data_IF_194930091762
#
_entry.id   IF_194930091762
#
_cell.length_a   1.000
_cell.length_b   1.000
_cell.length_c   1.000
_cell.angle_alpha   90.00
_cell.angle_beta   90.00
_cell.angle_gamma   90.00
#
_symmetry.space_group_name_H-M   'P 1'
#
loop_
_entity.id
_entity.type
_entity.pdbx_description
1 polymer ?
#
# COMPACT_ATOMS: atom_id res chain seq x y z
N UNK A 1 -5.56 -20.79 -1.03
CA UNK A 1 -3.87 -20.55 -0.96
C UNK A 1 -3.42 -19.29 -1.30
N UNK A 2 -3.78 -18.63 -2.31
CA UNK A 2 -2.77 -17.60 -2.14
C UNK A 2 -3.20 -16.44 -1.86
N UNK A 3 -4.22 -16.61 -1.14
CA UNK A 3 -5.03 -15.23 -0.53
C UNK A 3 -4.54 -14.28 0.81
N UNK A 4 -3.63 -16.04 1.48
CA UNK A 4 -3.49 -16.07 3.02
C UNK A 4 -1.86 -15.28 3.22
N UNK A 5 -1.16 -15.53 2.04
CA UNK A 5 0.27 -14.75 2.01
C UNK A 5 0.81 -13.34 1.74
N UNK A 6 -0.43 -12.74 1.01
CA UNK A 6 -1.03 -11.72 0.63
C UNK A 6 -1.49 -10.63 2.00
N UNK A 7 -2.31 -11.11 2.84
CA UNK A 7 -2.64 -10.38 4.17
C UNK A 7 -1.74 -10.54 5.50
N UNK A 8 -0.71 -11.46 5.09
CA UNK A 8 0.68 -11.36 6.26
C UNK A 8 1.51 -9.79 6.20
N UNK A 9 1.56 -9.39 4.87
CA UNK A 9 2.08 -8.38 3.96
C UNK A 9 1.75 -7.28 5.15
N UNK A 10 0.34 -6.92 4.88
CA UNK A 10 0.17 -5.87 5.40
C UNK A 10 0.14 -5.44 6.80
N UNK A 11 0.44 -6.19 7.82
CA UNK A 11 0.47 -5.94 9.13
C UNK A 11 2.11 -5.10 9.72
N UNK A 12 2.80 -5.27 8.63
CA UNK A 12 4.44 -4.72 9.01
C UNK A 12 4.71 -3.36 8.83
N UNK A 13 4.24 -2.93 8.07
CA UNK A 13 4.49 -1.62 7.53
C UNK A 13 3.96 -0.81 8.30
N UNK A 14 3.06 -0.75 8.87
CA UNK A 14 2.19 0.00 9.74
C UNK A 14 2.92 0.58 10.85
N UNK A 15 4.15 0.33 11.19
CA UNK A 15 5.16 0.74 12.97
C UNK A 15 5.78 1.58 12.50
N UNK A 16 6.39 1.95 10.94
CA UNK A 16 7.39 2.86 11.08
C UNK A 16 6.84 4.47 10.57
N UNK A 17 6.00 4.80 11.14
CA UNK A 17 5.63 6.23 10.26
C UNK A 17 5.56 7.24 11.79
N UNK A 18 6.53 7.68 11.62
CA UNK A 18 6.52 8.79 13.03
C UNK A 18 5.64 10.29 12.46
N UNK A 19 4.51 10.43 13.48
CA UNK A 19 3.57 11.45 13.15
C UNK A 19 4.20 12.78 12.65
N UNK A 20 3.63 13.88 11.97
CA UNK A 20 4.25 14.83 12.00
C UNK A 20 4.35 15.87 13.40
N UNK A 21 4.70 16.38 14.18
CA UNK A 21 4.52 17.35 14.96
C UNK A 21 3.80 18.59 14.44
N UNK A 22 3.25 19.45 15.88
CA UNK A 22 1.79 20.08 15.49
C UNK A 22 3.12 21.69 15.63
N UNK A 23 2.06 22.60 14.60
CA UNK A 23 2.76 23.95 14.48
C UNK A 23 3.05 24.81 15.49
N UNK A 24 4.01 25.02 16.01
CA UNK A 24 4.25 25.94 17.26
C UNK A 24 5.59 25.75 18.22
N UNK A 25 6.46 24.54 18.29
CA UNK A 25 7.76 24.19 18.68
C UNK A 25 8.82 25.16 18.79
N UNK A 26 9.73 26.21 19.54
CA UNK A 26 10.45 26.82 19.29
C UNK A 26 11.64 25.81 18.47
N UNK A 27 12.84 26.74 17.65
CA UNK A 27 14.06 25.87 16.73
C UNK A 27 15.00 25.44 17.94
N UNK A 28 14.94 23.72 17.76
CA UNK A 28 15.76 22.89 18.59
C UNK A 28 17.43 23.48 18.65
N UNK A 29 18.11 23.58 19.57
CA UNK A 29 19.57 24.16 19.37
C UNK A 29 20.11 23.23 18.83
N UNK A 30 21.19 22.79 17.96
CA UNK A 30 22.51 22.15 17.75
C UNK A 30 22.79 21.63 18.48
N UNK A 31 22.51 20.28 18.51
CA UNK A 31 23.35 18.98 19.19
C UNK A 31 24.52 18.75 18.51
N UNK A 32 25.70 18.06 19.61
CA UNK A 32 26.87 17.95 18.56
C UNK A 32 26.89 17.15 17.59
N UNK A 33 28.06 17.30 16.53
CA UNK A 33 28.04 16.74 15.25
C UNK A 33 28.69 15.57 15.58
N UNK A 34 27.84 14.02 15.16
CA UNK A 34 28.96 12.97 15.11
C UNK A 34 29.75 13.24 13.92
N UNK A 35 30.61 13.29 14.02
CA UNK A 35 31.65 12.60 13.22
C UNK A 35 31.81 11.19 13.20
N UNK A 36 31.03 10.66 12.18
CA UNK A 36 31.37 9.39 11.53
C UNK A 36 32.67 8.54 11.64
N UNK A 37 33.70 9.00 13.05
CA UNK A 37 35.09 8.13 12.90
C UNK A 37 34.70 6.70 12.30
N UNK A 38 35.22 6.33 11.49
CA UNK A 38 35.42 5.29 10.74
C UNK A 38 35.96 4.38 11.02
N UNK A 39 35.53 3.79 12.60
CA UNK A 39 35.45 2.59 13.77
C UNK A 39 34.96 1.41 12.62
N UNK A 40 36.22 0.57 12.15
CA UNK A 40 36.06 -0.99 11.89
C UNK A 40 35.61 -1.72 13.06
N UNK A 41 34.58 -2.16 13.94
CA UNK A 41 34.59 -3.12 14.80
C UNK A 41 33.10 -2.80 15.04
N UNK A 42 32.02 -3.13 14.17
CA UNK A 42 30.49 -3.48 14.91
C UNK A 42 30.34 -4.78 13.99
N UNK A 43 30.16 -6.02 14.38
CA UNK A 43 29.85 -7.13 13.30
C UNK A 43 28.09 -7.21 13.28
N UNK A 44 27.36 -7.28 12.41
CA UNK A 44 26.16 -7.57 11.90
C UNK A 44 25.72 -8.94 12.88
N UNK A 45 24.57 -8.82 12.82
CA UNK A 45 23.89 -10.21 13.09
C UNK A 45 24.66 -11.00 12.14
N UNK A 46 25.81 -11.91 12.48
CA UNK A 46 26.49 -12.93 11.79
C UNK A 46 25.35 -13.77 11.47
N UNK A 47 24.43 -14.42 10.68
CA UNK A 47 24.24 -15.88 10.44
C UNK A 47 25.22 -16.75 10.52
N UNK A 48 24.91 -18.06 11.32
CA UNK A 48 25.88 -18.91 11.75
C UNK A 48 26.43 -19.44 10.06
N UNK A 49 27.66 -20.21 9.76
CA UNK A 49 28.03 -20.31 8.31
C UNK A 49 27.09 -21.61 8.27
N UNK A 50 26.55 -21.92 6.95
CA UNK A 50 25.51 -23.34 6.89
C UNK A 50 26.76 -24.13 6.59
N UNK A 51 26.79 -25.12 7.64
CA UNK A 51 27.49 -26.41 7.20
C UNK A 51 26.92 -27.49 6.19
N UNK A 52 27.48 -27.62 5.04
CA UNK A 52 27.01 -28.65 3.69
C UNK A 52 26.44 -29.54 4.25
N UNK A 53 26.77 -30.53 5.60
CA UNK A 53 26.41 -31.65 6.03
C UNK A 53 24.68 -31.66 6.60
N UNK A 54 24.22 -30.52 6.97
CA UNK A 54 22.92 -30.44 7.68
C UNK A 54 22.03 -30.29 6.66
N UNK A 55 21.95 -30.15 5.38
CA UNK A 55 20.94 -30.41 3.84
C UNK A 55 20.02 -31.62 4.37
N UNK A 56 20.04 -32.41 5.28
CA UNK A 56 19.08 -33.64 5.41
C UNK A 56 18.21 -33.82 6.74
N UNK A 57 17.95 -32.89 7.85
CA UNK A 57 17.33 -33.29 8.71
C UNK A 57 16.56 -31.76 8.66
N UNK A 58 15.55 -31.78 8.56
CA UNK A 58 14.07 -31.17 8.16
C UNK A 58 13.95 -30.64 9.55
N UNK A 59 14.12 -29.25 9.37
CA UNK A 59 13.52 -28.40 10.89
C UNK A 59 12.42 -28.58 11.34
N UNK A 60 12.01 -29.14 12.56
CA UNK A 60 10.58 -29.99 12.90
C UNK A 60 9.67 -28.92 12.32
N UNK A 61 8.44 -29.16 12.15
CA UNK A 61 7.35 -28.38 11.11
C UNK A 61 6.64 -27.05 12.67
N UNK A 62 7.38 -26.23 12.19
CA UNK A 62 6.11 -24.91 13.11
C UNK A 62 5.18 -25.49 13.85
N UNK A 63 4.48 -25.24 15.00
CA UNK A 63 3.40 -25.34 14.98
C UNK A 63 2.79 -23.89 14.78
N UNK A 64 1.78 -24.12 13.78
CA UNK A 64 1.08 -22.83 13.11
C UNK A 64 0.04 -22.44 14.63
N UNK A 65 -0.07 -21.14 14.54
CA UNK A 65 -0.99 -20.95 15.57
C UNK A 65 -2.77 -20.98 14.60
N UNK A 66 -3.34 -21.34 15.35
CA UNK A 66 -4.57 -21.27 14.80
C UNK A 66 -5.38 -20.20 14.43
N UNK A 67 -5.67 -19.91 13.12
CA UNK A 67 -6.64 -18.47 12.74
C UNK A 67 -7.75 -17.95 13.74
N UNK A 68 -7.94 -18.25 14.79
CA UNK A 68 -9.07 -18.06 15.75
C UNK A 68 -7.66 -16.85 16.53
N UNK A 69 -6.94 -17.01 16.67
CA UNK A 69 -5.98 -16.16 17.58
C UNK A 69 -5.22 -14.85 17.20
N UNK A 70 -5.02 -15.03 15.51
CA UNK A 70 -4.55 -13.82 14.79
C UNK A 70 -5.48 -12.65 15.06
N UNK A 71 -6.60 -12.75 15.11
CA UNK A 71 -7.22 -11.48 14.72
C UNK A 71 -8.05 -11.30 13.44
N UNK A 72 -8.98 -10.75 13.43
CA UNK A 72 -9.76 -10.22 11.82
C UNK A 72 -8.83 -9.99 10.80
N UNK A 73 -7.78 -9.07 10.70
CA UNK A 73 -6.32 -8.83 10.03
C UNK A 73 -5.38 -9.66 10.54
N UNK A 74 -4.94 -10.30 11.10
CA UNK A 74 -3.88 -10.73 11.55
C UNK A 74 -2.76 -9.42 12.76
N UNK A 75 -3.37 -9.05 13.06
CA UNK A 75 -2.69 -8.23 13.85
C UNK A 75 -1.70 -8.80 14.93
N UNK A 76 -2.12 -9.60 15.46
CA UNK A 76 -1.23 -10.56 16.33
C UNK A 76 -0.01 -11.50 15.82
N UNK A 77 -0.15 -11.82 14.31
CA UNK A 77 1.47 -12.58 14.00
C UNK A 77 2.55 -12.08 14.36
N UNK A 78 2.83 -10.65 14.76
CA UNK A 78 4.25 -10.21 15.05
C UNK A 78 4.55 -10.81 16.57
N UNK A 79 3.59 -10.63 17.32
CA UNK A 79 3.64 -11.26 18.85
C UNK A 79 3.91 -12.62 18.96
N UNK A 80 3.08 -13.42 18.00
CA UNK A 80 2.73 -15.13 18.31
C UNK A 80 4.01 -15.54 17.36
N UNK A 81 4.29 -15.13 16.38
CA UNK A 81 5.60 -15.60 15.46
C UNK A 81 6.42 -14.72 15.26
N UNK A 82 7.63 -14.01 16.03
CA UNK A 82 8.19 -13.37 15.14
C UNK A 82 9.19 -13.39 14.66
N UNK A 83 9.52 -14.78 14.44
CA UNK A 83 10.35 -15.80 13.65
C UNK A 83 9.88 -15.62 12.23
N UNK A 84 8.42 -16.10 11.96
CA UNK A 84 7.84 -15.89 10.49
C UNK A 84 7.57 -14.52 9.94
N UNK A 85 7.44 -13.72 10.61
CA UNK A 85 7.08 -12.40 10.07
C UNK A 85 8.64 -12.32 10.22
N UNK A 86 10.00 -12.02 10.53
CA UNK A 86 11.22 -12.03 10.23
C UNK A 86 11.60 -12.71 8.93
N UNK A 87 11.35 -13.76 8.75
CA UNK A 87 11.30 -14.63 7.42
C UNK A 87 10.67 -13.75 6.05
N UNK A 88 9.48 -13.73 6.55
CA UNK A 88 9.00 -12.99 5.12
C UNK A 88 9.16 -11.77 5.25
N UNK A 89 9.63 -10.88 5.76
CA UNK A 89 10.64 -9.73 5.87
C UNK A 89 11.83 -9.84 5.11
N UNK A 90 12.42 -10.68 5.60
CA UNK A 90 13.63 -11.06 4.46
C UNK A 90 13.41 -11.35 2.89
N UNK A 91 12.62 -11.98 3.25
CA UNK A 91 11.75 -12.55 1.62
C UNK A 91 11.54 -11.39 0.47
N UNK A 92 10.99 -10.63 1.38
CA UNK A 92 10.21 -9.28 0.64
C UNK A 92 11.37 -8.35 0.47
N UNK A 93 12.90 -8.74 1.24
CA UNK A 93 13.79 -7.38 1.26
C UNK A 93 14.65 -8.06 -0.08
N UNK A 94 15.13 -9.37 -0.40
CA UNK A 94 15.44 -10.17 -1.41
C UNK A 94 15.02 -9.76 -2.56
N UNK A 95 13.89 -10.26 -2.40
CA UNK A 95 12.45 -9.41 -3.23
C UNK A 95 12.80 -8.36 -4.00
N UNK A 96 13.09 -6.98 -3.58
CA UNK A 96 13.36 -5.74 -3.57
C UNK A 96 15.27 -5.83 -4.16
N UNK A 97 15.55 -6.07 -3.45
CA UNK A 97 17.24 -6.17 -4.10
C UNK A 97 17.54 -7.16 -5.63
N UNK A 98 16.81 -7.68 -5.72
CA UNK A 98 16.56 -8.27 -7.63
C UNK A 98 16.25 -7.76 -8.02
N UNK A 99 14.76 -6.63 -8.09
CA UNK A 99 14.33 -5.56 -8.85
C UNK A 99 15.21 -3.88 -8.77
N UNK A 100 16.67 -3.89 -7.99
CA UNK A 100 16.84 -2.86 -8.38
C UNK A 100 17.70 -1.83 -9.45
N UNK A 101 18.17 -2.75 -10.57
CA UNK A 101 18.20 -2.26 -11.43
C UNK A 101 17.50 -1.83 -12.33
N UNK A 102 16.57 -2.80 -12.73
CA UNK A 102 14.94 -2.62 -13.70
C UNK A 102 14.46 -1.26 -12.90
N UNK A 103 14.02 -1.02 -11.61
CA UNK A 103 13.81 -0.02 -10.71
C UNK A 103 13.94 1.21 -11.29
N UNK A 104 15.69 1.53 -11.33
CA UNK A 104 16.63 2.33 -11.49
C UNK A 104 16.19 3.12 -12.86
N UNK A 105 15.86 2.24 -14.00
CA UNK A 105 15.77 2.17 -14.94
C UNK A 105 14.48 3.08 -15.75
N UNK A 106 13.67 2.38 -14.76
CA UNK A 106 11.80 2.95 -14.22
C UNK A 106 11.66 3.73 -14.16
N UNK A 107 12.82 4.55 -13.16
CA UNK A 107 12.63 5.45 -11.94
C UNK A 107 13.16 6.82 -13.08
N UNK A 108 14.36 6.75 -13.83
CA UNK A 108 14.98 7.57 -14.61
C UNK A 108 13.50 7.62 -16.19
N UNK A 109 12.88 6.84 -16.44
CA UNK A 109 12.16 7.30 -17.84
C UNK A 109 11.38 7.94 -17.31
N UNK A 110 10.88 7.61 -15.67
CA UNK A 110 9.37 8.30 -15.32
C UNK A 110 9.78 9.90 -14.76
N UNK A 111 11.32 9.79 -14.35
CA UNK A 111 10.88 11.51 -14.33
C UNK A 111 11.88 11.89 -15.77
N UNK A 112 12.37 11.59 -16.31
CA UNK A 112 12.47 12.08 -17.91
C UNK A 112 10.56 12.87 -18.06
N UNK A 113 9.60 11.42 -18.64
CA UNK A 113 8.42 12.15 -19.02
C UNK A 113 7.65 13.39 -17.67
N UNK A 114 8.36 13.42 -16.67
CA UNK A 114 7.86 14.34 -15.78
C UNK A 114 8.32 15.85 -15.94
N UNK A 115 9.35 15.56 -16.27
CA UNK A 115 10.43 16.64 -16.62
C UNK A 115 10.11 17.19 -17.86
N UNK A 116 9.21 16.93 -18.74
CA UNK A 116 8.60 16.73 -20.26
C UNK A 116 7.44 17.32 -19.65
N UNK A 117 6.63 17.24 -18.92
CA UNK A 117 5.51 17.64 -18.54
C UNK A 117 5.43 19.03 -18.05
N UNK A 118 6.42 19.37 -17.32
CA UNK A 118 7.07 20.61 -16.72
C UNK A 118 7.05 21.50 -18.13
N UNK A 119 7.92 20.97 -19.69
CA UNK A 119 8.26 21.69 -20.18
C UNK A 119 9.50 21.45 -20.43
N UNK A 120 10.60 21.07 -19.24
CA UNK A 120 11.40 20.93 -19.24
C UNK A 120 12.56 19.79 -20.64
N UNK A 121 12.29 20.23 -21.65
CA UNK A 121 12.90 18.89 -22.29
C UNK A 121 14.11 18.40 -22.28
N UNK A 122 14.90 19.41 -22.87
CA UNK A 122 16.43 19.22 -22.76
C UNK A 122 16.89 19.05 -21.30
N UNK A 123 16.54 18.38 -20.52
CA UNK A 123 17.32 17.53 -19.43
C UNK A 123 18.06 16.80 -19.46
N UNK A 124 19.10 16.52 -19.37
CA UNK A 124 19.92 15.00 -19.68
C UNK A 124 20.30 14.03 -18.31
N UNK A 125 20.39 13.29 -18.31
CA UNK A 125 20.90 12.28 -17.73
C UNK A 125 22.51 12.15 -17.20
N UNK A 126 22.77 12.68 -15.78
CA UNK A 126 24.28 12.18 -16.20
C UNK A 126 24.85 10.68 -15.23
N UNK A 127 25.26 10.12 -15.81
CA UNK A 127 25.60 8.60 -15.52
C UNK A 127 26.34 8.28 -14.05
N UNK A 128 27.36 9.50 -14.24
CA UNK A 128 28.46 9.40 -12.60
C UNK A 128 27.65 10.24 -12.09
N UNK A 129 27.12 11.35 -11.96
CA UNK A 129 26.66 12.30 -11.05
C UNK A 129 25.03 11.31 -10.27
N UNK A 130 24.64 10.80 -10.76
CA UNK A 130 23.13 10.42 -10.68
C UNK A 130 22.38 11.14 -10.71
N UNK A 131 22.64 12.60 -11.36
CA UNK A 131 21.47 14.07 -11.31
C UNK A 131 21.38 14.11 -12.81
N UNK A 132 19.99 14.70 -12.78
CA UNK A 132 19.42 15.24 -13.81
C UNK A 132 19.85 16.69 -14.09
N UNK A 133 20.56 17.31 -15.23
CA UNK A 133 21.84 18.38 -15.46
C UNK A 133 20.38 19.12 -16.45
N UNK A 134 20.29 20.81 -16.08
CA UNK A 134 19.94 21.59 -17.60
C UNK A 134 20.97 21.54 -18.26
N UNK A 135 20.90 22.42 -19.23
CA UNK A 135 21.79 22.91 -20.23
C UNK A 135 22.47 23.93 -19.73
N UNK A 136 21.44 24.98 -18.85
CA UNK A 136 22.01 26.33 -18.34
C UNK A 136 22.27 26.37 -16.85
N UNK A 137 22.92 25.02 -16.15
CA UNK A 137 23.07 25.32 -14.85
C UNK A 137 24.95 25.46 -14.94
N UNK A 138 25.64 25.18 -15.72
CA UNK A 138 26.71 25.70 -15.49
C UNK A 138 27.30 27.24 -16.00
N UNK A 139 27.24 27.58 -14.33
CA UNK A 139 27.87 29.23 -14.42
C UNK A 139 29.38 29.13 -14.71
N UNK A 140 29.23 29.12 -16.21
CA UNK A 140 30.79 29.13 -16.97
C UNK A 140 30.95 31.06 -17.03
N UNK A 141 32.05 31.30 -16.02
CA UNK A 141 32.58 32.99 -15.86
C UNK A 141 33.08 33.42 -16.97
N UNK A 142 32.97 32.47 -18.39
CA UNK A 142 33.76 32.84 -19.69
C UNK A 142 33.00 33.35 -20.67
N UNK A 143 32.18 34.57 -20.99
CA UNK A 143 31.63 35.09 -21.37
C UNK A 143 31.37 34.79 -22.98
N UNK A 144 32.84 34.13 -23.71
CA UNK A 144 32.54 34.47 -24.95
C UNK A 144 32.75 33.42 -25.36
N UNK A 145 32.19 32.14 -24.26
CA UNK A 145 31.95 30.48 -25.28
C UNK A 145 30.24 30.77 -24.99
N UNK A 146 29.90 31.59 -24.64
CA UNK A 146 28.51 31.70 -24.28
C UNK A 146 27.25 32.97 -25.55
N UNK A 147 28.09 33.46 -26.30
CA UNK A 147 27.75 33.81 -27.92
C UNK A 147 27.27 33.06 -28.61
N UNK A 148 28.17 32.03 -28.95
CA UNK A 148 28.49 31.40 -29.98
C UNK A 148 27.64 29.71 -29.41
N UNK A 149 27.14 29.25 -28.64
CA UNK A 149 26.09 28.51 -28.13
C UNK A 149 24.21 29.05 -28.47
N UNK A 150 23.73 28.49 -29.73
CA UNK A 150 22.37 28.83 -30.10
C UNK A 150 21.13 28.08 -28.87
N UNK A 151 21.15 29.83 -28.27
CA UNK A 151 20.17 29.75 -26.93
C UNK A 151 18.75 28.63 -27.46
N UNK A 152 18.55 27.75 -26.97
CA UNK A 152 17.35 27.58 -26.85
C UNK A 152 16.11 27.25 -26.28
N UNK A 153 15.56 29.06 -26.65
CA UNK A 153 15.08 29.74 -26.00
C UNK A 153 13.63 29.52 -26.02
N UNK A 154 13.11 28.36 -27.16
CA UNK A 154 11.88 28.02 -27.50
C UNK A 154 11.61 26.39 -27.48
N UNK A 155 10.77 26.02 -25.94
CA UNK A 155 10.57 24.61 -26.18
C UNK A 155 8.81 24.60 -26.42
N UNK A 156 8.60 23.63 -28.18
CA UNK A 156 7.33 23.56 -27.97
C UNK A 156 6.99 21.98 -27.63
N UNK A 157 6.29 22.48 -26.76
CA UNK A 157 5.70 21.07 -25.86
C UNK A 157 4.48 20.40 -25.93
N UNK A 158 5.37 19.55 -27.32
CA UNK A 158 4.27 18.32 -27.82
C UNK A 158 3.83 17.32 -26.67
N UNK A 159 4.88 17.16 -26.24
CA UNK A 159 4.48 16.05 -24.60
C UNK A 159 3.06 16.32 -24.11
N UNK A 160 2.89 17.46 -23.22
CA UNK A 160 1.96 18.16 -23.04
C UNK A 160 0.43 18.43 -23.18
N UNK A 161 0.85 18.69 -24.88
CA UNK A 161 -0.08 18.68 -25.70
C UNK A 161 -1.00 17.32 -26.11
N UNK A 162 -0.29 16.34 -26.27
CA UNK A 162 -0.69 15.02 -26.07
C UNK A 162 -0.76 14.68 -24.79
N UNK A 163 -0.56 14.64 -24.14
CA UNK A 163 -0.85 13.80 -22.63
C UNK A 163 -2.62 14.43 -22.22
N UNK A 164 -2.88 16.06 -22.47
CA UNK A 164 -3.90 16.66 -21.99
C UNK A 164 -5.20 16.11 -22.65
N UNK A 165 -4.61 15.65 -24.21
CA UNK A 165 -5.50 14.95 -25.05
C UNK A 165 -5.62 13.80 -24.82
N UNK A 166 -5.26 13.15 -24.25
CA UNK A 166 -4.93 11.65 -23.62
C UNK A 166 -6.08 11.77 -22.49
N UNK A 167 -5.78 12.49 -21.49
CA UNK A 167 -6.38 12.82 -20.38
C UNK A 167 -7.88 13.25 -20.52
N UNK A 168 -8.19 13.93 -21.53
CA UNK A 168 -9.23 14.29 -21.77
C UNK A 168 -10.32 13.22 -22.52
N UNK A 169 -9.62 12.17 -23.05
CA UNK A 169 -10.08 11.42 -23.41
C UNK A 169 -10.85 9.86 -22.64
N UNK A 170 -9.56 9.53 -21.54
CA UNK A 170 -9.66 8.83 -20.74
C UNK A 170 -10.73 9.39 -19.59
N UNK A 171 -10.74 10.42 -19.12
CA UNK A 171 -11.36 11.40 -18.25
C UNK A 171 -12.80 11.69 -18.44
N UNK A 172 -13.36 11.06 -19.35
CA UNK A 172 -14.81 11.42 -19.92
C UNK A 172 -15.65 11.14 -18.97
N UNK A 173 -15.92 9.48 -18.84
CA UNK A 173 -16.67 9.02 -17.91
C UNK A 173 -16.06 7.76 -17.06
N UNK A 174 -16.68 7.68 -15.79
CA UNK A 174 -15.77 6.47 -15.21
C UNK A 174 -16.50 5.17 -15.37
N UNK A 175 -16.05 4.20 -15.31
CA UNK A 175 -16.51 2.99 -15.85
C UNK A 175 -17.33 2.24 -14.14
N UNK A 176 -18.20 1.91 -14.48
CA UNK A 176 -19.22 1.29 -13.43
C UNK A 176 -19.06 -0.13 -13.40
N UNK A 177 -18.80 -0.20 -12.14
CA UNK A 177 -18.85 -1.56 -11.47
C UNK A 177 -20.23 -2.11 -11.67
N UNK A 178 -20.33 -2.98 -13.04
CA UNK A 178 -21.82 -3.74 -12.88
C UNK A 178 -21.47 -4.96 -11.90
N UNK A 179 -22.69 -5.29 -10.69
CA UNK A 179 -22.92 -6.71 -10.03
C UNK A 179 -23.61 -7.68 -10.40
N UNK A 180 -23.85 -8.55 -11.46
CA UNK A 180 -24.19 -9.56 -12.14
C UNK A 180 -24.71 -10.89 -11.28
N UNK A 181 -25.84 -11.47 -10.88
CA UNK A 181 -26.11 -12.76 -10.02
C UNK A 181 -25.38 -13.72 -11.18
N UNK A 182 -24.98 -14.82 -10.00
CA UNK A 182 -24.38 -15.95 -10.15
C UNK A 182 -25.88 -16.53 -11.26
N UNK A 183 -26.92 -16.74 -10.29
CA UNK A 183 -28.04 -17.36 -11.18
C UNK A 183 -29.03 -16.55 -11.08
N UNK A 184 -30.14 -16.59 -12.23
CA UNK A 184 -30.77 -15.60 -12.17
C UNK A 184 -32.34 -16.34 -11.65
N UNK A 185 -32.54 -17.50 -11.36
CA UNK A 185 -33.41 -18.41 -10.74
C UNK A 185 -33.17 -18.32 -9.35
N UNK A 186 -32.22 -17.50 -8.23
CA UNK A 186 -32.42 -17.50 -6.70
C UNK A 186 -32.47 -16.07 -6.52
N UNK A 187 -33.46 -15.98 -5.81
CA UNK A 187 -33.64 -14.39 -5.20
C UNK A 187 -32.83 -14.29 -4.33
N UNK A 188 -32.08 -14.84 -3.54
CA UNK A 188 -31.29 -14.42 -2.61
C UNK A 188 -29.55 -13.77 -3.51
N UNK A 189 -29.57 -14.72 -4.53
CA UNK A 189 -28.36 -14.13 -5.57
C UNK A 189 -28.80 -12.53 -6.23
N UNK A 190 -30.28 -12.68 -6.54
CA UNK A 190 -30.57 -10.96 -7.35
C UNK A 190 -30.35 -10.09 -5.88
N UNK A 191 -31.12 -10.15 -4.74
CA UNK A 191 -31.41 -9.35 -3.55
C UNK A 191 -29.51 -8.90 -3.44
N UNK A 192 -28.70 -10.26 -3.41
CA UNK A 192 -27.61 -9.60 -3.14
C UNK A 192 -26.63 -9.09 -4.07
N UNK A 193 -26.91 -8.89 -5.71
CA UNK A 193 -26.27 -8.18 -6.62
C UNK A 193 -26.98 -6.98 -6.42
N UNK A 194 -28.30 -6.42 -6.47
CA UNK A 194 -28.69 -5.67 -6.15
C UNK A 194 -28.18 -4.43 -5.11
N UNK A 195 -27.47 -5.00 -3.87
CA UNK A 195 -27.29 -4.53 -2.36
C UNK A 195 -25.80 -4.24 -2.60
N UNK A 196 -25.00 -5.47 -3.82
CA UNK A 196 -23.93 -4.88 -4.29
C UNK A 196 -23.71 -3.63 -4.45
N UNK A 197 -24.87 -3.35 -5.86
CA UNK A 197 -24.85 -2.05 -6.71
C UNK A 197 -25.05 -1.07 -5.86
N UNK A 198 -25.92 -1.02 -4.54
CA UNK A 198 -25.65 0.32 -3.91
C UNK A 198 -24.61 0.49 -2.93
N UNK A 199 -24.04 -0.69 -2.51
CA UNK A 199 -22.59 -0.07 -2.20
C UNK A 199 -21.62 0.58 -2.92
N UNK A 200 -21.79 -0.35 -4.11
CA UNK A 200 -20.50 0.80 -4.83
C UNK A 200 -20.88 1.92 -5.35
N UNK A 201 -22.11 2.32 -5.78
CA UNK A 201 -22.54 3.79 -5.96
C UNK A 201 -22.12 4.43 -4.68
N UNK A 202 -22.49 4.15 -3.36
CA UNK A 202 -21.96 4.65 -2.55
C UNK A 202 -20.33 5.18 -2.26
N UNK A 203 -19.69 3.83 -2.55
CA UNK A 203 -18.25 4.01 -2.34
C UNK A 203 -17.79 5.11 -4.03
N UNK A 204 -18.38 5.01 -5.00
CA UNK A 204 -18.17 6.05 -5.79
C UNK A 204 -18.37 7.37 -5.51
N UNK A 205 -19.21 7.72 -4.91
CA UNK A 205 -19.82 9.04 -4.24
C UNK A 205 -18.84 9.37 -2.97
N UNK A 206 -18.78 8.80 -1.95
CA UNK A 206 -18.07 9.27 -1.36
C UNK A 206 -16.15 9.41 -1.33
N UNK A 207 -15.52 8.89 -2.42
CA UNK A 207 -14.61 8.61 -2.69
C UNK A 207 -14.12 9.77 -4.18
N UNK A 208 -15.14 10.61 -4.58
CA UNK A 208 -15.01 11.33 -5.71
C UNK A 208 -14.17 10.92 -6.95
N UNK A 209 -14.61 9.95 -7.69
CA UNK A 209 -13.98 8.79 -8.69
C UNK A 209 -13.78 9.62 -9.83
N UNK A 210 -14.25 10.83 -10.11
CA UNK A 210 -13.79 11.65 -11.46
C UNK A 210 -12.94 12.52 -11.44
N UNK A 211 -12.61 13.04 -10.12
CA UNK A 211 -11.11 13.61 -9.77
C UNK A 211 -10.05 12.64 -9.49
N UNK A 212 -10.56 11.18 -9.06
CA UNK A 212 -9.31 9.98 -8.93
C UNK A 212 -9.04 9.44 -10.62
N UNK A 213 -9.87 9.63 -11.60
CA UNK A 213 -9.64 9.00 -12.99
C UNK A 213 -8.59 10.65 -13.40
N UNK A 214 -9.01 11.74 -13.45
CA UNK A 214 -7.68 12.34 -13.67
C UNK A 214 -6.15 12.20 -13.43
N UNK A 215 -6.25 12.22 -11.86
CA UNK A 215 -5.22 11.77 -11.58
C UNK A 215 -4.52 10.46 -12.12
N UNK A 216 -5.52 9.27 -12.61
CA UNK A 216 -5.09 8.17 -13.04
C UNK A 216 -4.65 8.38 -14.03
N UNK A 217 -4.69 9.24 -15.06
CA UNK A 217 -4.94 9.66 -16.53
C UNK A 217 -3.69 10.03 -16.72
N UNK A 218 -3.15 10.85 -15.68
CA UNK A 218 -1.72 11.69 -15.31
C UNK A 218 -1.04 10.91 -15.25
N UNK A 219 -0.97 10.10 -14.10
CA UNK A 219 0.18 8.92 -13.92
C UNK A 219 -0.03 7.76 -15.06
N UNK A 220 -0.60 7.57 -15.54
CA UNK A 220 -0.76 6.44 -16.63
C UNK A 220 0.33 7.00 -17.89
N UNK A 221 0.11 7.95 -18.17
CA UNK A 221 0.83 8.90 -19.27
C UNK A 221 2.17 9.02 -18.89
N UNK A 222 2.44 9.73 -17.55
CA UNK A 222 4.01 10.15 -17.07
C UNK A 222 4.74 8.46 -16.54
N UNK A 223 3.93 8.22 -15.51
CA UNK A 223 4.82 6.89 -14.97
C UNK A 223 4.61 5.41 -15.49
N UNK A 224 3.63 5.41 -16.16
CA UNK A 224 3.45 4.28 -17.46
C UNK A 224 2.82 3.00 -16.09
N UNK A 225 2.59 3.33 -15.12
CA UNK A 225 1.78 2.43 -14.19
C UNK A 225 1.01 3.38 -13.25
N UNK A 226 -0.38 2.39 -12.44
CA UNK A 226 -0.95 3.05 -11.73
C UNK A 226 -1.40 2.12 -10.46
N UNK A 227 -1.24 2.47 -9.52
CA UNK A 227 -1.76 1.63 -7.88
C UNK A 227 -2.74 1.66 -7.18
N UNK A 228 -4.02 1.12 -6.80
CA UNK A 228 -4.67 1.72 -6.44
C UNK A 228 -4.76 0.83 -5.00
N UNK A 229 -4.56 1.80 -4.05
CA UNK A 229 -4.71 1.15 -2.31
C UNK A 229 -6.34 1.48 -1.70
N UNK A 230 -7.11 0.52 -1.44
CA UNK A 230 -8.14 0.48 -0.70
C UNK A 230 -7.94 0.59 0.84
N UNK A 231 -8.53 1.03 1.89
CA UNK A 231 -8.13 1.20 3.38
C UNK A 231 -9.48 1.38 3.75
N UNK A 232 -10.09 -0.08 4.75
CA UNK A 232 -11.12 0.36 5.32
C UNK A 232 -10.88 1.02 6.16
N UNK A 233 -11.54 2.29 6.73
CA UNK A 233 -12.01 2.98 8.16
C UNK A 233 -13.11 2.85 8.04
N UNK A 234 -13.37 2.42 9.31
CA UNK A 234 -14.38 2.86 10.48
C UNK A 234 -14.87 3.91 10.87
N UNK A 235 -15.65 4.97 10.45
CA UNK A 235 -15.88 6.35 11.14
C UNK A 235 -17.35 6.49 11.18
N UNK A 236 -17.84 6.12 12.31
CA UNK A 236 -18.95 6.47 13.01
C UNK A 236 -19.60 7.84 12.81
N UNK A 237 -18.83 8.66 13.00
CA UNK A 237 -19.62 10.20 12.86
C UNK A 237 -19.48 10.42 11.49
N UNK A 238 -19.25 9.48 10.51
CA UNK A 238 -19.29 10.21 9.30
C UNK A 238 -19.95 9.12 8.36
N UNK A 239 -20.29 7.85 8.33
CA UNK A 239 -20.77 6.84 7.84
C UNK A 239 -22.10 6.41 8.92
N UNK A 240 -22.45 6.80 9.74
CA UNK A 240 -23.47 6.38 10.76
C UNK A 240 -23.02 5.57 11.56
N UNK A 241 -24.15 5.20 12.51
CA UNK A 241 -23.71 3.76 13.25
C UNK A 241 -24.80 2.51 12.95
N UNK A 242 -24.55 1.49 12.62
CA UNK A 242 -25.61 0.43 12.74
C UNK A 242 -25.41 -0.17 13.67
N UNK A 243 -26.52 -0.58 14.92
CA UNK A 243 -26.52 -1.30 15.98
C UNK A 243 -26.66 -3.00 15.41
N UNK A 244 -25.52 -3.53 15.53
CA UNK A 244 -25.36 -5.26 15.69
C UNK A 244 -25.65 -5.98 17.09
N UNK A 245 -26.64 -6.99 16.93
CA UNK A 245 -27.47 -7.47 17.97
C UNK A 245 -26.40 -8.01 18.34
N UNK A 246 -26.12 -8.09 19.39
CA UNK A 246 -24.97 -8.99 20.31
C UNK A 246 -26.13 -10.35 20.34
N UNK A 247 -25.05 -11.31 19.78
CA UNK A 247 -26.71 -12.46 20.04
C UNK A 247 -25.89 -13.17 21.07
N UNK A 248 -25.44 -12.92 22.30
CA UNK A 248 -25.32 -13.48 23.35
C UNK A 248 -26.34 -14.64 23.78
N UNK A 249 -25.37 -15.92 24.03
CA UNK A 249 -25.76 -17.10 24.46
C UNK A 249 -26.78 -16.55 25.76
N UNK A 250 -27.51 -16.14 26.25
CA UNK A 250 -28.15 -16.07 27.07
C UNK A 250 -28.90 -17.53 27.89
N UNK A 251 -28.13 -18.16 28.91
CA UNK A 251 -28.39 -19.23 29.74
C UNK A 251 -29.93 -18.91 30.45
N UNK A 252 -30.98 -19.19 29.88
CA UNK A 252 -32.39 -19.08 30.13
C UNK A 252 -32.33 -20.37 31.56
N UNK A 253 -32.42 -20.07 32.68
CA UNK A 253 -32.68 -21.14 33.80
C UNK A 253 -33.87 -22.04 33.55
N UNK A 254 -33.94 -22.73 32.89
CA UNK A 254 -35.36 -23.60 32.33
C UNK A 254 -35.89 -23.92 33.68
N UNK A 255 -37.29 -23.76 33.91
CA UNK A 255 -37.42 -23.51 35.61
C UNK A 255 -37.40 -24.40 36.55
N UNK A 256 -37.24 -24.28 37.53
CA UNK A 256 -37.01 -25.66 38.70
C UNK A 256 -37.65 -27.12 37.70
N UNK A 257 -36.83 -27.91 38.06
CA UNK A 257 -36.95 -29.16 37.67
C UNK A 257 -37.97 -29.71 38.60
N UNK A 258 -39.61 -29.84 38.13
CA UNK A 258 -40.51 -30.43 38.54
C UNK A 258 -40.84 -31.80 38.21
N UNK A 259 -40.55 -33.06 38.92
CA UNK A 259 -40.74 -34.42 38.18
C UNK A 259 -42.00 -34.61 38.28
N UNK A 260 -43.19 -34.54 37.60
CA UNK A 260 -44.39 -34.58 38.11
C UNK A 260 -44.52 -36.66 37.27
N UNK A 261 -45.09 -37.04 38.26
CA UNK A 261 -45.33 -38.42 38.41
C UNK A 261 -46.32 -38.76 37.47
N UNK A 262 -46.42 -39.54 36.61
CA UNK A 262 -47.71 -39.96 35.91
C UNK A 262 -49.12 -40.74 36.24
N UNK A 263 -48.75 -41.42 37.49
CA UNK A 263 -49.45 -42.11 38.26
C UNK A 263 -50.38 -41.43 39.33
N UNK A 264 -49.79 -40.24 39.53
CA UNK A 264 -50.27 -39.74 40.79
C UNK A 264 -50.64 -37.79 40.87
N UNK A 265 -50.04 -37.29 39.76
CA UNK A 265 -49.97 -36.19 39.44
C UNK A 265 -49.49 -35.15 40.55
N UNK A 266 -48.61 -35.24 41.57
CA UNK A 266 -47.69 -34.60 42.68
C UNK A 266 -46.30 -34.47 41.70
N UNK A 267 -46.76 -32.94 41.99
CA UNK A 267 -45.59 -32.24 41.82
C UNK A 267 -44.21 -32.35 42.63
N UNK A 268 -42.91 -32.58 43.00
CA UNK A 268 -41.91 -33.04 43.37
C UNK A 268 -40.60 -32.03 42.85
#
# INVERSE_FOLDING_TARGET
>A
MATTLFDALRGLVALNEVAPAPPGAPPEQSGPGYDVERDGSNPGPEFPPDDPNTLGQGEPPIPLPKPEELGPNNERLEELAPRLVNALRGLVLQYREEGLVARRHEIRRIRQARLFWQGLQYAWWNPNDMQWHLPFESRVYDDQAFEEMPRYQFVTNLYQAFGLSFISVLSQDVPATRFFPQSAQSLVDISAARAASEVATLVEQNNHAERMLTNLAFFLWTDGKVGGYVRYVADGPRFGWHDEPNIEPVEIALGPEYYVCPQCGVET
#
